data_IF_549024942394
#
_entry.id   IF_549024942394
#
_cell.length_a   1.000
_cell.length_b   1.000
_cell.length_c   1.000
_cell.angle_alpha   90.00
_cell.angle_beta   90.00
_cell.angle_gamma   90.00
#
_symmetry.space_group_name_H-M   'P 1'
#
loop_
_entity.id
_entity.type
_entity.pdbx_description
1 polymer ?
#
# COMPACT_ATOMS: atom_id res chain seq x y z
N UNK A 1 -19.39 53.88 11.39
CA UNK A 1 -18.57 54.94 10.09
C UNK A 1 -17.64 54.37 10.35
N UNK A 2 -16.97 52.86 10.39
CA UNK A 2 -17.97 51.93 9.45
C UNK A 2 -18.09 52.37 7.90
N UNK A 3 -17.10 51.57 7.18
CA UNK A 3 -16.97 50.27 6.79
C UNK A 3 -15.74 50.15 6.21
N UNK A 4 -14.89 48.87 6.73
CA UNK A 4 -13.43 48.66 5.96
C UNK A 4 -13.90 47.84 4.55
N UNK A 5 -13.68 47.98 3.73
CA UNK A 5 -13.88 48.15 2.54
C UNK A 5 -12.54 46.43 2.23
N UNK A 6 -12.83 45.39 2.69
CA UNK A 6 -12.40 44.12 2.58
C UNK A 6 -12.96 43.47 1.48
N UNK A 7 -12.21 43.62 -0.25
CA UNK A 7 -12.32 42.78 -0.77
C UNK A 7 -12.12 41.27 -0.59
N UNK A 8 -13.42 40.38 -1.00
CA UNK A 8 -13.39 38.82 -0.38
C UNK A 8 -12.05 38.04 -0.63
N UNK A 9 -11.20 37.92 -0.29
CA UNK A 9 -10.13 36.81 -0.41
C UNK A 9 -10.11 35.50 -0.87
N UNK A 10 -10.15 35.70 -2.74
CA UNK A 10 -10.33 34.30 -3.29
C UNK A 10 -9.38 33.29 -2.74
N UNK A 11 -10.50 32.02 -2.05
CA UNK A 11 -9.30 30.98 -1.78
C UNK A 11 -9.32 30.26 -3.07
N UNK A 12 -8.65 29.67 -3.18
CA UNK A 12 -8.30 29.02 -4.20
C UNK A 12 -8.42 27.47 -3.80
N UNK A 13 -8.47 26.71 -4.19
CA UNK A 13 -8.70 25.13 -3.46
C UNK A 13 -7.71 24.06 -4.12
N UNK A 14 -7.11 23.83 -3.46
CA UNK A 14 -6.22 22.39 -4.10
C UNK A 14 -6.19 21.98 -5.17
N UNK A 15 -5.45 21.64 -5.81
CA UNK A 15 -5.67 20.36 -6.93
C UNK A 15 -6.99 20.61 -8.10
N UNK A 16 -7.29 19.66 -8.18
CA UNK A 16 -8.96 19.59 -9.10
C UNK A 16 -10.20 20.12 -8.72
N UNK A 17 -10.16 20.68 -7.01
CA UNK A 17 -11.18 21.40 -6.46
C UNK A 17 -11.31 23.03 -7.19
N UNK A 18 -9.87 23.26 -6.88
CA UNK A 18 -9.40 24.78 -7.18
C UNK A 18 -9.36 24.80 -9.14
N UNK A 19 -9.24 24.04 -9.31
CA UNK A 19 -9.23 23.85 -11.58
C UNK A 19 -9.14 22.40 -11.68
N UNK A 20 -10.49 21.82 -12.60
CA UNK A 20 -10.38 20.84 -12.98
C UNK A 20 -9.85 20.00 -13.95
N UNK A 21 -9.24 20.60 -14.47
CA UNK A 21 -8.21 20.69 -15.68
C UNK A 21 -6.58 20.58 -15.17
N UNK A 22 -6.33 20.68 -13.87
CA UNK A 22 -5.02 20.26 -12.91
C UNK A 22 -4.56 18.84 -13.18
N UNK A 23 -2.97 18.89 -13.19
CA UNK A 23 -2.56 17.40 -13.11
C UNK A 23 -1.27 17.53 -12.38
N UNK A 24 -0.54 15.95 -12.44
CA UNK A 24 0.78 16.28 -11.60
C UNK A 24 2.00 16.97 -12.14
N UNK A 25 1.30 17.44 -12.96
CA UNK A 25 2.46 18.47 -14.21
C UNK A 25 1.99 20.23 -14.03
N UNK A 26 0.90 20.36 -13.60
CA UNK A 26 0.77 21.62 -12.97
C UNK A 26 -0.11 22.02 -11.70
N UNK A 27 0.08 20.83 -11.32
CA UNK A 27 -0.15 21.00 -9.60
C UNK A 27 1.39 22.06 -8.65
N UNK A 28 0.76 22.91 -8.30
CA UNK A 28 1.96 23.38 -7.86
C UNK A 28 2.61 22.71 -6.47
N UNK A 29 2.39 22.07 -5.95
CA UNK A 29 2.37 21.31 -5.06
C UNK A 29 3.41 20.00 -5.36
N UNK A 30 3.10 19.50 -6.50
CA UNK A 30 4.17 18.42 -7.02
C UNK A 30 5.45 18.74 -6.68
N UNK A 31 6.30 17.82 -6.01
CA UNK A 31 8.10 18.14 -5.58
C UNK A 31 8.50 17.59 -7.76
N UNK A 32 8.90 19.04 -8.24
CA UNK A 32 9.40 18.98 -9.24
C UNK A 32 10.74 17.56 -9.46
N UNK A 33 11.41 16.95 -9.04
CA UNK A 33 11.71 16.11 -9.15
C UNK A 33 10.88 14.56 -9.70
N UNK A 34 10.51 14.12 -8.89
CA UNK A 34 9.15 13.42 -9.09
C UNK A 34 8.46 13.77 -10.19
N UNK A 35 8.09 15.08 -10.79
CA UNK A 35 7.62 14.87 -11.85
C UNK A 35 8.69 14.49 -13.28
N UNK A 36 10.04 14.91 -12.76
CA UNK A 36 11.27 14.87 -13.83
C UNK A 36 10.83 13.16 -14.09
N UNK A 37 10.58 12.57 -13.05
CA UNK A 37 10.58 10.90 -13.33
C UNK A 37 9.30 10.04 -13.53
N UNK A 38 8.00 11.13 -13.38
CA UNK A 38 6.63 10.94 -13.92
C UNK A 38 6.66 11.05 -15.33
N UNK A 39 7.23 11.89 -16.41
CA UNK A 39 7.53 12.30 -17.26
C UNK A 39 8.20 11.22 -18.51
N UNK A 40 9.34 11.06 -17.42
CA UNK A 40 9.91 10.01 -18.54
C UNK A 40 9.39 8.34 -18.50
N UNK A 41 8.59 7.88 -17.90
CA UNK A 41 7.00 7.37 -17.80
C UNK A 41 5.92 7.58 -18.53
N UNK A 42 5.65 8.58 -18.98
CA UNK A 42 4.16 8.84 -18.98
C UNK A 42 3.40 9.07 -18.34
N UNK A 43 3.59 9.25 -17.14
CA UNK A 43 3.01 9.77 -15.93
C UNK A 43 2.38 10.63 -15.50
N UNK A 44 2.93 11.70 -15.88
CA UNK A 44 2.61 12.95 -15.57
C UNK A 44 1.64 13.59 -15.83
N UNK A 45 0.85 13.32 -16.64
CA UNK A 45 -0.66 13.52 -17.33
C UNK A 45 -1.77 12.94 -16.54
N UNK A 46 -2.91 13.21 -17.24
CA UNK A 46 -3.65 12.71 -17.16
C UNK A 46 -3.42 11.43 -18.02
N UNK A 47 -4.13 10.24 -17.31
CA UNK A 47 -4.77 9.30 -18.44
C UNK A 47 -5.85 8.88 -18.97
N UNK A 48 -6.13 8.00 -20.51
CA UNK A 48 -7.13 8.24 -20.86
C UNK A 48 -8.18 7.31 -19.91
N UNK A 49 -9.60 7.45 -19.93
CA UNK A 49 -10.74 7.35 -19.24
C UNK A 49 -10.46 5.43 -19.87
N UNK A 50 -10.57 4.36 -19.06
CA UNK A 50 -10.61 3.22 -18.92
C UNK A 50 -11.51 2.90 -20.83
N UNK A 51 -11.27 1.84 -21.16
CA UNK A 51 -12.19 1.48 -22.48
C UNK A 51 -13.16 0.70 -22.40
N UNK A 52 -13.54 0.46 -21.04
CA UNK A 52 -14.46 -0.63 -20.01
C UNK A 52 -14.79 0.14 -19.09
N UNK A 53 -16.26 -0.15 -18.58
CA UNK A 53 -16.98 0.76 -17.38
C UNK A 53 -17.34 -0.95 -15.95
N UNK A 54 -17.73 -0.76 -15.02
CA UNK A 54 -18.33 -1.65 -14.36
C UNK A 54 -19.36 -2.54 -14.55
N UNK A 55 -19.97 -2.46 -15.91
CA UNK A 55 -20.89 -3.46 -16.48
C UNK A 55 -20.75 -3.82 -17.64
N UNK A 56 -19.25 -3.76 -18.14
CA UNK A 56 -18.61 -4.55 -19.65
C UNK A 56 -18.28 -6.16 -18.38
N UNK A 57 -18.43 -6.96 -19.69
CA UNK A 57 -18.03 -8.26 -19.26
C UNK A 57 -17.18 -8.86 -18.30
N UNK A 58 -16.86 -9.68 -17.70
CA UNK A 58 -15.71 -10.03 -16.53
C UNK A 58 -14.21 -10.22 -17.23
N UNK A 59 -14.39 -10.71 -18.27
CA UNK A 59 -13.63 -11.16 -19.62
C UNK A 59 -12.88 -9.94 -19.90
N UNK A 60 -13.93 -9.09 -20.22
CA UNK A 60 -13.13 -7.25 -20.74
C UNK A 60 -12.78 -6.65 -19.58
N UNK A 61 -12.97 -7.11 -18.43
CA UNK A 61 -12.23 -6.30 -17.15
C UNK A 61 -10.80 -6.73 -16.81
N UNK A 62 -11.19 -8.65 -17.13
CA UNK A 62 -9.88 -8.95 -16.78
C UNK A 62 -8.38 -8.63 -17.66
N UNK A 63 -8.84 -8.55 -19.09
CA UNK A 63 -7.98 -8.16 -20.22
C UNK A 63 -7.72 -6.81 -19.39
N UNK A 64 -8.34 -6.16 -19.83
CA UNK A 64 -7.98 -4.90 -18.95
C UNK A 64 -7.15 -4.08 -17.99
N UNK A 65 -6.80 -5.12 -16.57
CA UNK A 65 -6.44 -5.02 -15.28
C UNK A 65 -5.28 -5.84 -16.15
N UNK A 66 -5.10 -6.58 -17.12
CA UNK A 66 -3.92 -7.50 -17.93
C UNK A 66 -3.20 -7.04 -18.04
N UNK A 67 -3.61 -5.43 -19.32
CA UNK A 67 -3.07 -4.78 -19.84
C UNK A 67 -2.23 -3.60 -19.01
N UNK A 68 -3.37 -2.96 -18.01
CA UNK A 68 -2.52 -2.46 -16.77
C UNK A 68 -1.42 -2.88 -16.00
N UNK A 69 -1.55 -4.21 -15.79
CA UNK A 69 -0.73 -5.10 -14.95
C UNK A 69 0.81 -4.76 -15.95
N UNK A 70 0.90 -5.25 -17.05
CA UNK A 70 1.86 -5.23 -17.74
C UNK A 70 2.60 -3.54 -17.73
N UNK A 71 1.35 -2.75 -18.29
CA UNK A 71 1.91 -1.13 -18.56
C UNK A 71 2.99 -0.96 -17.04
N UNK A 72 2.57 -1.32 -15.58
CA UNK A 72 3.04 -0.90 -14.32
C UNK A 72 4.32 -1.79 -14.28
N UNK A 73 4.46 -3.04 -14.70
CA UNK A 73 5.34 -3.60 -14.55
C UNK A 73 7.00 -2.91 -15.55
N UNK A 74 6.28 -2.06 -16.56
CA UNK A 74 7.48 -1.75 -17.06
C UNK A 74 7.94 -0.08 -17.00
N UNK A 75 7.01 0.24 -16.50
CA UNK A 75 6.73 1.43 -15.57
C UNK A 75 8.38 1.12 -14.58
N UNK A 76 7.92 -0.02 -13.78
CA UNK A 76 8.65 -0.30 -12.73
C UNK A 76 10.27 -0.77 -12.97
N UNK A 77 10.06 -1.60 -14.00
CA UNK A 77 11.67 -2.01 -14.87
C UNK A 77 12.56 -0.71 -14.90
N UNK A 78 11.76 0.33 -15.70
CA UNK A 78 12.07 1.40 -15.67
C UNK A 78 12.51 2.32 -14.83
N UNK A 79 11.99 2.81 -14.02
CA UNK A 79 12.31 3.72 -12.55
C UNK A 79 14.09 2.41 -11.91
N UNK A 80 13.58 1.48 -12.19
CA UNK A 80 14.65 0.74 -11.30
C UNK A 80 16.05 0.06 -12.07
N UNK A 81 15.40 0.15 -13.62
CA UNK A 81 16.97 -0.50 -14.48
C UNK A 81 18.40 0.25 -13.75
N UNK A 82 19.27 -0.24 -14.05
CA UNK A 82 20.35 -0.13 -13.64
C UNK A 82 20.50 1.02 -12.29
N UNK A 83 20.33 0.15 -11.43
CA UNK A 83 20.76 0.64 -9.94
C UNK A 83 21.16 0.12 -9.70
N UNK A 84 22.25 0.07 -8.42
CA UNK A 84 23.07 -0.54 -8.40
C UNK A 84 22.71 -2.09 -7.12
N UNK A 85 23.75 -3.06 -6.84
CA UNK A 85 23.20 -3.88 -6.35
C UNK A 85 23.20 -3.17 -4.69
N UNK A 86 21.88 -4.08 -3.93
CA UNK A 86 22.03 -3.51 -2.37
C UNK A 86 22.95 -4.59 -1.40
N UNK A 87 24.30 -3.82 -1.41
CA UNK A 87 25.60 -4.95 -0.34
C UNK A 87 25.05 -5.52 0.97
N UNK A 88 25.48 -6.37 0.99
CA UNK A 88 25.37 -6.71 2.54
C UNK A 88 23.86 -7.28 2.73
N UNK A 89 23.29 -7.86 1.89
CA UNK A 89 22.13 -8.75 2.04
C UNK A 89 21.92 -9.65 1.18
N UNK A 90 21.14 -11.09 1.89
CA UNK A 90 21.00 -11.93 1.09
C UNK A 90 19.49 -12.36 1.20
N UNK A 91 19.42 -13.17 0.12
CA UNK A 91 17.62 -13.42 0.02
C UNK A 91 17.84 -15.06 -0.30
N UNK A 92 16.64 -15.29 -0.32
CA UNK A 92 15.97 -17.25 -0.58
C UNK A 92 14.52 -16.86 -0.48
N UNK A 93 14.68 -17.97 -1.09
CA UNK A 93 13.35 -18.09 -1.46
C UNK A 93 12.80 -19.82 -0.47
N UNK A 94 11.39 -19.53 -0.06
CA UNK A 94 10.94 -20.51 0.70
C UNK A 94 9.67 -20.91 0.10
N UNK A 95 8.97 -22.14 0.37
CA UNK A 95 7.82 -22.44 -0.36
C UNK A 95 6.99 -23.08 0.59
N UNK A 96 5.72 -22.37 1.13
CA UNK A 96 5.17 -23.04 1.75
C UNK A 96 3.64 -23.69 1.32
N UNK A 97 3.05 -24.37 2.45
CA UNK A 97 1.25 -24.65 2.00
C UNK A 97 0.35 -24.03 2.75
N UNK A 98 -0.47 -22.99 2.03
CA UNK A 98 -1.66 -22.09 2.64
C UNK A 98 -2.27 -23.12 3.10
N UNK A 99 -3.46 -22.25 3.57
CA UNK A 99 -4.73 -22.73 4.37
C UNK A 99 -5.67 -24.10 3.23
N UNK A 100 -5.59 -23.86 1.93
CA UNK A 100 -6.61 -24.29 0.92
C UNK A 100 -5.30 -25.14 0.08
N UNK A 101 -4.45 -25.84 0.75
CA UNK A 101 -3.58 -26.75 0.12
C UNK A 101 -2.90 -25.74 -0.92
N UNK A 102 -2.43 -24.80 -1.65
CA UNK A 102 -1.72 -23.95 -2.46
C UNK A 102 0.00 -23.65 -2.11
N UNK A 103 0.55 -23.84 -3.13
CA UNK A 103 1.86 -23.71 -2.59
C UNK A 103 1.91 -21.89 -2.46
N UNK A 104 2.94 -21.42 -1.79
CA UNK A 104 2.56 -19.67 -1.43
C UNK A 104 4.55 -19.28 -1.36
N UNK A 105 5.30 -18.58 -2.12
CA UNK A 105 6.39 -18.49 -2.22
C UNK A 105 6.79 -16.91 -1.22
N UNK A 106 7.53 -17.19 -0.19
CA UNK A 106 8.07 -16.63 0.86
C UNK A 106 9.18 -15.75 0.09
N UNK A 107 9.73 -14.39 0.06
CA UNK A 107 10.99 -13.79 0.20
C UNK A 107 11.43 -13.53 0.91
N UNK A 108 12.47 -14.28 1.37
CA UNK A 108 13.37 -14.11 2.39
C UNK A 108 14.07 -13.19 2.40
N UNK A 109 14.85 -12.01 2.73
CA UNK A 109 15.65 -10.87 2.51
C UNK A 109 16.33 -10.56 4.11
N UNK A 110 17.06 -10.60 4.46
CA UNK A 110 18.15 -10.44 5.37
C UNK A 110 19.20 -9.85 5.45
N UNK A 111 20.15 -8.90 6.30
CA UNK A 111 21.86 -9.11 6.12
C UNK A 111 22.60 -10.25 6.23
N UNK A 112 23.37 -9.89 5.50
CA UNK A 112 24.68 -11.02 5.60
C UNK A 112 25.06 -11.07 7.17
N UNK A 113 25.51 -10.20 7.98
CA UNK A 113 25.49 -10.87 9.31
C UNK A 113 24.62 -10.56 10.25
N UNK A 114 23.95 -11.47 11.12
CA UNK A 114 22.99 -10.97 11.92
C UNK A 114 24.11 -11.51 13.01
N UNK A 115 24.01 -10.24 14.41
CA UNK A 115 24.40 -10.55 15.29
C UNK A 115 23.65 -10.82 16.56
N UNK A 116 22.05 -11.30 16.26
CA UNK A 116 21.11 -11.89 17.15
C UNK A 116 19.99 -11.83 16.18
N UNK A 117 18.70 -12.37 17.12
CA UNK A 117 17.42 -11.54 16.63
C UNK A 117 17.22 -10.43 16.05
N UNK A 118 16.51 -10.24 15.10
CA UNK A 118 15.96 -8.69 14.28
C UNK A 118 14.94 -8.75 14.63
N UNK A 119 14.19 -7.16 14.39
CA UNK A 119 12.48 -7.33 14.15
C UNK A 119 12.40 -7.65 12.26
N UNK A 120 11.06 -8.50 12.21
CA UNK A 120 10.98 -8.74 10.49
C UNK A 120 9.85 -7.98 10.25
N UNK A 121 9.66 -7.44 9.01
CA UNK A 121 8.78 -6.72 8.13
C UNK A 121 8.04 -7.79 7.10
N UNK A 122 7.03 -8.42 7.44
CA UNK A 122 5.93 -9.01 6.89
C UNK A 122 6.03 -7.92 5.68
N UNK A 123 6.28 -8.68 4.48
CA UNK A 123 5.88 -6.86 3.21
C UNK A 123 4.45 -7.57 2.47
N UNK A 124 3.61 -7.02 2.11
CA UNK A 124 2.72 -6.89 1.32
C UNK A 124 2.76 -6.65 0.49
N UNK A 125 2.87 -6.58 -0.99
CA UNK A 125 2.86 -5.68 -2.05
C UNK A 125 1.59 -5.51 -2.66
N UNK A 126 1.96 -4.12 -2.93
CA UNK A 126 1.04 -3.45 -3.45
C UNK A 126 0.41 -3.95 -4.97
N UNK A 127 -0.49 -2.93 -5.92
CA UNK A 127 -1.21 -3.23 -6.83
C UNK A 127 -2.81 -3.85 -6.64
N UNK A 128 -3.46 -3.16 -5.68
CA UNK A 128 -4.64 -3.03 -5.84
C UNK A 128 -5.35 -4.34 -5.13
N UNK A 129 -4.65 -5.13 -4.16
CA UNK A 129 -5.11 -7.16 -4.27
C UNK A 129 -5.01 -7.64 -5.87
N UNK A 130 -5.01 -6.99 -6.89
CA UNK A 130 -5.72 -7.94 -8.01
C UNK A 130 -4.50 -7.98 -9.52
N UNK A 131 -3.00 -7.26 -9.25
CA UNK A 131 -2.43 -7.37 -9.89
C UNK A 131 -0.90 -6.70 -9.46
N UNK A 132 0.11 -7.10 -9.95
CA UNK A 132 1.60 -7.02 -9.74
C UNK A 132 2.09 -8.56 -8.89
N UNK A 133 3.44 -8.81 -8.71
CA UNK A 133 4.05 -9.79 -8.33
C UNK A 133 4.72 -8.58 -7.02
N UNK A 134 5.22 -9.87 -6.19
CA UNK A 134 5.96 -9.32 -5.02
C UNK A 134 7.86 -9.79 -5.89
N UNK A 135 8.26 -10.40 -7.11
CA UNK A 135 8.87 -10.26 -7.87
C UNK A 135 9.01 -8.93 -8.74
N UNK A 136 8.07 -8.16 -8.67
CA UNK A 136 8.61 -6.77 -9.24
C UNK A 136 9.81 -6.07 -8.82
N UNK A 137 10.83 -5.63 -9.84
CA UNK A 137 12.11 -4.94 -9.44
C UNK A 137 12.00 -3.91 -7.61
N UNK A 138 10.86 -3.39 -7.86
CA UNK A 138 10.91 -2.08 -7.13
C UNK A 138 10.32 -3.11 -5.85
N UNK A 139 9.56 -3.79 -5.48
CA UNK A 139 9.25 -4.91 -4.39
C UNK A 139 10.57 -5.29 -3.97
N UNK A 140 11.25 -6.12 -4.54
CA UNK A 140 12.59 -6.84 -4.75
C UNK A 140 13.71 -5.65 -4.56
N UNK A 141 13.89 -4.37 -4.57
CA UNK A 141 14.38 -3.33 -3.88
C UNK A 141 14.36 -2.81 -2.93
N UNK A 142 12.89 -2.38 -2.70
CA UNK A 142 12.30 -2.13 -1.19
C UNK A 142 12.56 -3.08 -0.12
N UNK A 143 12.19 -4.46 -0.56
CA UNK A 143 12.40 -5.73 1.10
C UNK A 143 14.39 -5.56 1.06
N UNK A 144 15.11 -5.61 0.20
CA UNK A 144 16.45 -5.19 0.36
C UNK A 144 16.92 -4.07 0.78
N UNK A 145 16.70 -2.80 0.49
CA UNK A 145 16.62 -1.78 1.20
C UNK A 145 16.69 -1.66 2.52
N UNK A 146 15.21 -2.40 2.92
CA UNK A 146 14.75 -2.43 4.54
C UNK A 146 15.70 -3.56 5.11
N UNK A 147 15.97 -4.95 4.75
CA UNK A 147 16.67 -5.74 5.03
C UNK A 147 18.36 -5.31 5.38
N UNK A 148 18.99 -4.28 4.45
CA UNK A 148 19.90 -3.41 4.82
C UNK A 148 20.24 -2.61 5.84
N UNK A 149 19.26 -1.99 6.28
CA UNK A 149 19.02 -1.25 7.60
C UNK A 149 19.19 -2.38 8.98
N UNK A 150 18.80 -3.56 8.93
CA UNK A 150 19.44 -4.30 10.03
C UNK A 150 18.19 -4.69 10.25
N UNK A 151 17.07 -5.64 9.58
CA UNK A 151 15.65 -5.69 9.30
C UNK A 151 16.21 -7.75 8.91
N UNK A 152 14.70 -8.21 9.06
CA UNK A 152 14.84 -9.72 8.08
C UNK A 152 12.71 -8.89 6.97
N UNK A 153 13.43 -9.15 6.45
CA UNK A 153 12.29 -8.70 5.34
C UNK A 153 11.94 -9.92 4.43
N UNK A 154 10.65 -10.24 4.96
CA UNK A 154 9.50 -11.41 4.20
C UNK A 154 8.37 -10.76 3.64
N UNK A 155 8.72 -10.85 1.97
CA UNK A 155 7.82 -10.53 1.20
C UNK A 155 6.86 -11.99 0.71
N UNK A 156 5.62 -12.23 0.43
CA UNK A 156 5.00 -12.87 0.53
C UNK A 156 4.02 -12.29 -1.29
N UNK A 157 4.10 -14.34 -1.92
CA UNK A 157 3.15 -13.80 -3.05
C UNK A 157 2.06 -14.63 -3.00
N UNK A 158 1.15 -13.75 -2.52
CA UNK A 158 -0.02 -14.09 -2.32
C UNK A 158 -0.91 -14.23 -3.80
N UNK A 159 -2.30 -15.00 -3.97
CA UNK A 159 -3.05 -14.53 -5.03
C UNK A 159 -3.63 -13.78 -5.29
N UNK A 160 -3.72 -12.84 -6.39
CA UNK A 160 -4.44 -11.59 -6.86
C UNK A 160 -5.89 -12.48 -7.07
N UNK A 161 -6.64 -10.96 -7.32
CA UNK A 161 -7.66 -11.32 -7.26
C UNK A 161 -8.17 -11.14 -9.57
N UNK A 162 -6.61 -10.37 -9.63
CA UNK A 162 -6.72 -11.00 -11.58
C UNK A 162 -5.59 -10.87 -11.88
N UNK A 163 -5.05 -10.76 -13.35
CA UNK A 163 -3.38 -10.42 -14.23
C UNK A 163 -2.61 -11.63 -13.94
N UNK A 164 -1.21 -12.05 -13.92
CA UNK A 164 -0.62 -13.35 -13.75
C UNK A 164 -1.17 -14.34 -12.84
N UNK A 165 -1.06 -13.02 -11.71
CA UNK A 165 -1.07 -14.46 -10.35
C UNK A 165 -2.80 -14.35 -10.29
N UNK A 166 -3.76 -14.31 -11.06
CA UNK A 166 -5.39 -14.03 -10.89
C UNK A 166 -6.17 -15.39 -11.52
N UNK A 167 -7.10 -15.79 -11.46
CA UNK A 167 -8.02 -14.99 -11.01
C UNK A 167 -9.13 -15.94 -9.72
N UNK A 168 -8.67 -14.60 -8.04
CA UNK A 168 -8.69 -15.38 -7.37
C UNK A 168 -9.12 -13.96 -6.49
N UNK A 169 -10.45 -14.08 -6.33
CA UNK A 169 -11.18 -13.24 -5.50
C UNK A 169 -11.08 -13.26 -3.95
N UNK A 170 -11.59 -12.04 -3.00
CA UNK A 170 -11.46 -12.14 -1.79
C UNK A 170 -12.39 -13.65 -1.51
N UNK A 171 -11.63 -14.21 -0.09
CA UNK A 171 -10.35 -13.91 0.19
C UNK A 171 -9.23 -14.34 0.65
N UNK A 172 -9.29 -14.84 -0.96
CA UNK A 172 -7.78 -15.39 -1.14
C UNK A 172 -6.44 -15.29 -1.17
N UNK A 173 -5.97 -14.14 -1.42
CA UNK A 173 -4.64 -12.84 -1.21
C UNK A 173 -4.63 -12.78 0.25
N UNK A 174 -5.51 -12.31 1.06
CA UNK A 174 -5.96 -12.44 2.37
C UNK A 174 -5.48 -13.84 3.09
N UNK A 175 -6.09 -14.87 2.79
CA UNK A 175 -5.65 -16.64 3.20
C UNK A 175 -4.31 -16.37 3.23
N UNK A 176 -4.15 -16.29 2.10
CA UNK A 176 -2.13 -16.95 1.64
C UNK A 176 -1.44 -15.59 2.66
N UNK A 177 -1.96 -14.47 2.73
CA UNK A 177 -1.32 -13.42 4.13
C UNK A 177 -0.67 -14.09 5.23
N UNK A 178 -2.41 -14.58 5.68
CA UNK A 178 -2.14 -15.04 6.88
C UNK A 178 -1.72 -16.23 6.93
N UNK A 179 -1.49 -17.26 6.22
CA UNK A 179 -0.74 -18.22 6.21
C UNK A 179 0.69 -18.39 6.44
N UNK A 180 0.85 -17.12 5.38
CA UNK A 180 2.69 -16.72 5.48
C UNK A 180 2.89 -16.16 6.61
N UNK A 181 2.27 -14.96 7.14
CA UNK A 181 2.67 -14.60 8.30
C UNK A 181 2.72 -15.30 9.87
N UNK A 182 1.59 -16.44 10.06
CA UNK A 182 2.15 -18.12 10.70
C UNK A 182 3.36 -18.55 10.70
N UNK A 183 3.42 -18.81 9.36
CA UNK A 183 4.88 -19.97 8.85
C UNK A 183 5.70 -19.04 9.81
N UNK A 184 5.95 -17.68 9.28
CA UNK A 184 7.35 -16.86 9.90
C UNK A 184 7.15 -16.93 11.34
N UNK A 185 6.18 -16.03 11.52
CA UNK A 185 5.85 -16.62 13.43
C UNK A 185 6.28 -17.86 14.08
N UNK A 186 6.17 -18.64 13.60
CA UNK A 186 6.58 -20.57 13.87
C UNK A 186 7.65 -20.82 13.95
N UNK A 187 8.19 -20.03 12.68
CA UNK A 187 9.95 -20.44 12.68
C UNK A 187 10.98 -19.41 12.64
N UNK A 188 10.09 -18.31 13.31
CA UNK A 188 10.95 -17.18 13.53
C UNK A 188 12.33 -17.07 14.54
N UNK A 189 12.31 -18.16 15.54
CA UNK A 189 13.49 -18.97 15.75
C UNK A 189 14.96 -18.92 14.73
N UNK A 190 14.31 -19.83 13.89
CA UNK A 190 15.44 -20.06 12.77
C UNK A 190 15.96 -19.25 11.89
N UNK A 191 14.52 -17.83 11.67
CA UNK A 191 14.78 -17.10 10.74
C UNK A 191 15.47 -15.67 11.14
N UNK A 192 16.30 -15.98 12.93
CA UNK A 192 16.53 -15.06 13.88
C UNK A 192 15.46 -13.75 13.38
N UNK A 193 14.60 -13.91 13.82
CA UNK A 193 13.77 -13.01 14.29
C UNK A 193 12.96 -12.37 15.70
N UNK A 194 13.02 -11.43 15.83
CA UNK A 194 12.48 -11.02 17.37
C UNK A 194 10.98 -10.87 17.59
N UNK A 195 10.76 -10.36 16.80
CA UNK A 195 8.78 -9.82 16.41
C UNK A 195 8.91 -9.33 15.17
N UNK A 196 7.63 -9.50 14.57
CA UNK A 196 6.56 -9.14 12.97
C UNK A 196 6.27 -8.17 12.97
N UNK A 197 6.42 -6.53 12.27
CA UNK A 197 5.67 -5.83 11.96
C UNK A 197 5.24 -6.31 10.41
N UNK A 198 3.46 -6.11 10.22
CA UNK A 198 3.37 -6.30 8.70
C UNK A 198 3.57 -4.77 7.75
N UNK A 199 3.93 -5.00 7.13
CA UNK A 199 4.11 -3.52 6.44
C UNK A 199 3.51 -3.09 5.01
N UNK A 200 2.52 -2.66 4.29
CA UNK A 200 3.04 -2.70 2.86
C UNK A 200 2.05 -1.18 2.55
N UNK A 201 2.11 -1.39 0.97
CA UNK A 201 1.57 0.21 0.18
C UNK A 201 0.41 -0.36 -0.32
N UNK A 202 -0.46 0.78 -0.76
CA UNK A 202 -2.16 1.11 -0.98
C UNK A 202 -2.37 -0.32 -1.08
N UNK A 203 -2.96 -1.50 -2.26
CA UNK A 203 -3.00 -2.55 -1.62
C UNK A 203 -2.46 -3.39 -0.89
N UNK A 204 -1.49 -3.74 -0.60
CA UNK A 204 -0.66 -3.82 0.58
C UNK A 204 -0.94 -3.54 1.57
N UNK A 205 -1.16 -2.08 1.55
CA UNK A 205 -1.98 -1.54 3.05
C UNK A 205 -2.54 -1.72 3.35
N UNK A 206 -3.80 -2.50 2.17
CA UNK A 206 -5.06 -3.13 2.75
C UNK A 206 -4.90 -4.00 2.74
N UNK A 207 -4.06 -5.12 2.64
CA UNK A 207 -3.90 -6.62 3.32
C UNK A 207 -2.95 -6.56 4.58
N UNK A 208 -2.12 -5.27 4.54
CA UNK A 208 -1.13 -5.30 5.95
C UNK A 208 -2.08 -5.36 7.49
N UNK A 209 -3.30 -4.62 7.26
CA UNK A 209 -4.17 -3.91 8.17
C UNK A 209 -5.21 -5.05 8.22
N UNK A 210 -5.79 -5.91 7.14
CA UNK A 210 -6.99 -6.59 7.01
C UNK A 210 -6.37 -8.03 7.69
N UNK A 211 -5.24 -8.44 7.14
CA UNK A 211 -4.41 -9.68 7.91
C UNK A 211 -4.30 -9.49 9.59
N UNK A 212 -3.56 -8.16 10.06
CA UNK A 212 -4.12 -7.91 11.88
C UNK A 212 -5.51 -7.89 12.07
N UNK A 213 -6.43 -7.44 11.71
CA UNK A 213 -7.52 -7.77 11.79
C UNK A 213 -8.02 -9.09 11.63
N UNK A 214 -7.73 -9.89 10.89
CA UNK A 214 -8.35 -11.21 11.15
C UNK A 214 -7.53 -12.05 11.98
N UNK A 215 -6.06 -11.74 12.12
CA UNK A 215 -5.49 -12.25 13.22
C UNK A 215 -6.28 -11.87 14.73
N UNK A 216 -7.11 -10.66 14.88
CA UNK A 216 -7.74 -10.22 16.08
C UNK A 216 -8.91 -11.74 16.27
N UNK A 217 -9.64 -11.71 14.95
CA UNK A 217 -11.20 -12.44 15.09
C UNK A 217 -10.17 -13.53 15.37
N UNK A 218 -9.63 -14.22 14.57
CA UNK A 218 -8.95 -15.41 14.99
C UNK A 218 -7.96 -16.11 15.68
N UNK A 219 -8.13 -14.99 17.05
CA UNK A 219 -7.14 -15.27 17.99
C UNK A 219 -5.81 -15.64 18.21
N UNK A 220 -4.96 -14.62 16.97
CA UNK A 220 -3.29 -14.93 17.04
C UNK A 220 -2.63 -13.72 16.78
N UNK A 221 -3.78 -12.71 17.38
CA UNK A 221 -3.26 -11.23 17.19
C UNK A 221 -1.40 -11.37 18.21
N UNK A 222 -1.09 -11.44 18.79
CA UNK A 222 -0.12 -11.92 19.44
C UNK A 222 0.98 -12.25 18.61
N UNK A 223 0.96 -12.72 17.20
CA UNK A 223 1.61 -12.57 16.49
C UNK A 223 2.35 -11.32 15.75
N UNK A 224 1.23 -10.67 15.63
CA UNK A 224 1.38 -9.01 15.46
C UNK A 224 1.88 -8.37 16.20
N UNK A 225 3.18 -7.70 16.51
CA UNK A 225 3.76 -6.39 16.82
C UNK A 225 3.24 -4.68 16.85
N UNK A 226 3.20 -5.23 15.85
CA UNK A 226 2.49 -3.85 15.09
C UNK A 226 3.01 -3.25 13.56
N UNK A 227 1.76 -2.59 13.01
CA UNK A 227 1.63 -2.34 11.40
C UNK A 227 2.13 -1.12 10.63
N UNK A 228 2.42 -1.04 9.92
CA UNK A 228 3.32 0.28 8.91
C UNK A 228 1.98 0.28 7.52
N UNK A 229 0.88 0.85 7.14
CA UNK A 229 0.43 1.08 6.32
C UNK A 229 0.77 2.42 5.41
N UNK A 230 1.40 1.85 4.26
CA UNK A 230 1.29 3.28 3.05
C UNK A 230 0.39 3.52 2.03
N UNK A 231 0.12 4.85 1.96
CA UNK A 231 -1.08 4.97 0.86
C UNK A 231 -2.19 4.32 1.29
N UNK A 232 -3.00 3.55 2.56
CA UNK A 232 -3.57 2.59 2.10
C UNK A 232 -5.07 2.53 0.95
N UNK A 233 -5.19 1.73 0.35
CA UNK A 233 -6.19 1.44 -0.68
C UNK A 233 -7.67 0.59 0.27
N UNK A 234 -8.60 1.16 0.62
CA UNK A 234 -9.39 0.54 1.93
C UNK A 234 -10.43 0.71 1.65
N UNK A 235 -10.87 1.89 1.17
CA UNK A 235 -12.80 2.38 1.08
C UNK A 235 -13.18 1.18 -0.32
N UNK A 236 -12.69 0.80 -1.19
CA UNK A 236 -13.28 -0.36 -2.08
C UNK A 236 -14.71 0.24 -2.93
N UNK A 237 -15.32 1.70 -2.47
CA UNK A 237 -16.10 1.90 -3.16
C UNK A 237 -16.27 2.98 -4.31
N UNK A 238 -15.23 3.25 -4.83
CA UNK A 238 -14.84 4.39 -5.48
C UNK A 238 -15.34 4.80 -6.87
N UNK A 239 -16.65 3.85 -7.55
CA UNK A 239 -17.24 4.42 -8.14
C UNK A 239 -18.75 5.65 -7.61
N UNK A 240 -18.48 5.71 -6.60
CA UNK A 240 -19.34 6.76 -5.69
C UNK A 240 -18.96 6.71 -4.19
N UNK A 241 -17.75 7.85 -4.37
CA UNK A 241 -17.54 8.31 -3.05
C UNK A 241 -17.79 9.07 -2.33
N UNK A 242 -17.99 9.05 -0.66
CA UNK A 242 -18.63 10.27 -0.24
C UNK A 242 -17.72 11.71 -0.07
N UNK A 243 -18.54 13.18 -0.21
CA UNK A 243 -17.58 13.88 -0.10
C UNK A 243 -16.58 14.08 0.81
N UNK A 244 -16.68 13.50 2.03
CA UNK A 244 -15.86 13.60 2.73
C UNK A 244 -14.59 12.75 2.44
N UNK A 245 -14.14 12.09 1.89
CA UNK A 245 -13.06 11.50 0.96
C UNK A 245 -12.85 12.48 -0.12
N UNK A 246 -12.62 13.80 0.45
CA UNK A 246 -12.02 14.96 -0.54
C UNK A 246 -10.88 14.72 -1.33
N UNK A 247 -10.04 13.92 -0.88
CA UNK A 247 -8.79 13.15 -2.11
C UNK A 247 -9.55 12.78 -3.16
N UNK A 248 -10.68 12.10 -3.04
CA UNK A 248 -11.04 10.99 -4.33
C UNK A 248 -11.22 12.17 -5.18
N UNK A 249 -11.82 13.43 -5.09
CA UNK A 249 -11.72 14.36 -6.48
C UNK A 249 -10.65 15.68 -6.59
N UNK A 250 -10.03 15.78 -5.44
CA UNK A 250 -8.86 17.04 -5.67
C UNK A 250 -7.70 15.97 -6.24
N UNK A 251 -7.50 14.98 -5.74
CA UNK A 251 -6.53 14.40 -6.75
C UNK A 251 -6.84 13.30 -8.13
N UNK A 252 -8.23 13.06 -8.26
CA UNK A 252 -8.41 12.48 -9.11
C UNK A 252 -7.78 12.06 -10.55
N UNK A 253 -7.55 11.46 -11.12
CA UNK A 253 -6.32 11.19 -12.40
C UNK A 253 -4.76 11.60 -11.96
N UNK A 254 -4.53 11.69 -10.52
CA UNK A 254 -3.05 11.85 -10.61
C UNK A 254 -2.53 10.26 -10.48
N UNK A 255 -2.16 9.50 -11.39
CA UNK A 255 -1.59 8.21 -11.55
C UNK A 255 -2.69 7.48 -11.47
N UNK A 256 -3.61 7.35 -10.52
CA UNK A 256 -4.66 6.63 -10.47
C UNK A 256 -5.86 7.72 -10.69
N UNK A 257 -6.83 6.74 -11.62
CA UNK A 257 -8.28 7.71 -11.33
C UNK A 257 -9.16 6.64 -10.76
N UNK A 258 -10.31 7.20 -10.09
CA UNK A 258 -11.44 6.36 -9.50
C UNK A 258 -11.85 5.40 -10.75
N UNK A 259 -12.45 5.16 -11.59
CA UNK A 259 -12.79 4.37 -12.40
C UNK A 259 -12.12 3.52 -12.05
N UNK A 260 -10.76 3.28 -12.80
CA UNK A 260 -9.77 2.08 -12.43
C UNK A 260 -9.82 1.53 -11.09
N UNK A 261 -9.56 2.59 -10.15
CA UNK A 261 -9.87 1.62 -8.78
C UNK A 261 -11.28 1.19 -8.85
N UNK A 262 -12.40 1.41 -9.08
CA UNK A 262 -13.68 1.20 -9.33
C UNK A 262 -13.63 -0.21 -9.92
N UNK A 263 -12.87 -0.66 -10.86
CA UNK A 263 -12.68 -2.12 -11.82
C UNK A 263 -11.92 -3.41 -10.86
N UNK A 264 -10.63 -2.53 -9.86
CA UNK A 264 -9.62 -3.22 -9.49
C UNK A 264 -10.72 -3.69 -7.98
N UNK A 265 -11.47 -2.73 -7.34
CA UNK A 265 -12.32 -3.02 -6.28
C UNK A 265 -13.61 -4.47 -6.84
N UNK A 266 -14.15 -3.82 -8.07
CA UNK A 266 -14.83 -5.03 -8.73
C UNK A 266 -14.38 -6.66 -8.80
N UNK A 267 -12.94 -6.79 -9.70
CA UNK A 267 -12.50 -7.56 -9.72
C UNK A 267 -12.32 -8.39 -8.15
N UNK A 268 -11.58 -7.51 -7.31
CA UNK A 268 -11.56 -8.20 -5.79
C UNK A 268 -12.82 -8.96 -5.07
N UNK A 269 -14.13 -7.90 -5.64
CA UNK A 269 -15.20 -8.92 -5.07
C UNK A 269 -16.22 -8.80 -6.11
N UNK A 270 -16.51 -9.87 -7.18
CA UNK A 270 -17.34 -9.76 -7.83
C UNK A 270 -18.55 -9.54 -8.16
N UNK A 271 -19.09 -10.11 -6.60
CA UNK A 271 -20.16 -10.26 -6.42
C UNK A 271 -20.81 -8.91 -5.34
N UNK A 272 -20.08 -8.11 -5.35
CA UNK A 272 -20.46 -6.84 -4.04
C UNK A 272 -20.69 -7.29 -2.68
N UNK A 273 -20.67 -8.63 -2.24
CA UNK A 273 -21.01 -8.92 -1.21
C UNK A 273 -20.25 -8.59 -0.08
N UNK A 274 -18.94 -8.30 -0.04
CA UNK A 274 -17.46 -7.84 0.58
C UNK A 274 -17.79 -6.46 0.94
N UNK A 275 -18.43 -5.50 -0.14
CA UNK A 275 -18.32 -4.17 -0.37
C UNK A 275 -17.75 -3.34 0.94
N UNK A 276 -18.80 -3.63 2.06
CA UNK A 276 -18.38 -3.26 3.09
C UNK A 276 -17.62 -4.21 4.42
N UNK A 277 -17.68 -5.27 4.10
CA UNK A 277 -16.80 -6.11 5.00
C UNK A 277 -15.69 -5.80 5.76
N UNK A 278 -15.02 -5.69 6.88
CA UNK A 278 -13.98 -4.98 7.17
C UNK A 278 -12.58 -5.35 6.27
N UNK A 279 -12.40 -6.85 6.74
CA UNK A 279 -11.52 -7.53 6.04
C UNK A 279 -11.05 -7.13 4.35
N UNK A 280 -12.12 -7.19 3.79
CA UNK A 280 -12.02 -6.82 2.50
C UNK A 280 -11.45 -5.45 1.89
N UNK A 281 -12.19 -4.42 2.81
CA UNK A 281 -12.10 -2.67 3.15
C UNK A 281 -12.18 -2.17 4.21
N UNK A 282 -10.71 -2.19 5.11
CA UNK A 282 -10.76 -1.99 6.40
C UNK A 282 -11.20 -0.28 6.70
N UNK A 283 -11.36 0.26 5.26
CA UNK A 283 -12.31 1.76 5.39
C UNK A 283 -13.57 1.60 6.77
N UNK A 284 -14.13 0.26 6.78
CA UNK A 284 -15.49 0.17 7.01
C UNK A 284 -15.70 -0.57 8.15
N UNK A 285 -14.18 -0.76 9.09
CA UNK A 285 -14.16 -1.18 10.63
C UNK A 285 -14.54 -0.48 11.21
N UNK A 286 -15.81 -1.16 12.35
CA UNK A 286 -15.97 -0.42 13.38
C UNK A 286 -15.26 -0.13 14.31
N UNK A 287 -15.39 0.82 15.34
CA UNK A 287 -14.36 1.28 16.20
C UNK A 287 -13.99 0.02 17.53
N UNK A 288 -15.04 -1.10 17.79
CA UNK A 288 -14.67 -2.44 18.36
C UNK A 288 -14.33 -3.07 17.61
N UNK A 289 -13.83 -3.36 16.22
CA UNK A 289 -13.03 -3.73 15.52
C UNK A 289 -12.13 -3.95 15.09
N UNK A 290 -11.70 -2.91 15.14
CA UNK A 290 -10.17 -1.59 16.02
C UNK A 290 -9.96 -1.93 17.25
N UNK A 291 -10.39 -1.61 18.15
CA UNK A 291 -10.32 -1.73 19.37
C UNK A 291 -9.15 -3.11 19.79
N UNK A 292 -8.08 -2.76 20.63
CA UNK A 292 -7.09 -3.57 21.03
C UNK A 292 -5.99 -4.02 20.09
N UNK A 293 -6.52 -4.06 18.48
CA UNK A 293 -4.99 -3.81 17.78
C UNK A 293 -3.56 -3.36 18.24
N UNK A 294 -2.79 -3.59 17.63
CA UNK A 294 -1.24 -3.07 17.84
C UNK A 294 -1.04 -2.05 17.10
N UNK A 295 0.22 -1.46 17.81
CA UNK A 295 0.48 -0.18 17.05
C UNK A 295 0.81 0.08 15.58
N UNK A 296 -0.08 1.39 14.97
CA UNK A 296 -0.53 1.69 13.76
C UNK A 296 0.85 3.24 13.66
N UNK A 297 1.18 2.61 12.21
CA UNK A 297 1.99 3.65 11.46
C UNK A 297 0.49 4.16 10.20
N UNK A 298 0.15 5.04 9.90
CA UNK A 298 -0.39 5.42 8.63
C UNK A 298 0.82 6.40 7.66
N UNK A 299 1.00 5.97 6.98
CA UNK A 299 2.06 7.16 6.10
C UNK A 299 1.18 7.30 4.69
N UNK A 300 0.76 8.51 4.40
CA UNK A 300 0.39 9.51 3.18
C UNK A 300 0.57 10.02 1.98
N UNK A 301 0.21 9.80 0.87
CA UNK A 301 0.90 10.87 0.46
C UNK A 301 0.09 12.13 -0.34
N UNK A 302 0.44 13.06 -0.14
CA UNK A 302 -0.14 15.01 -0.29
C UNK A 302 -1.07 14.74 -1.81
N UNK A 303 -0.46 14.28 -2.83
CA UNK A 303 -1.05 14.34 -4.48
C UNK A 303 -1.74 13.06 -4.46
N UNK A 304 -2.18 12.25 -3.76
CA UNK A 304 -2.59 10.99 -3.11
C UNK A 304 -4.30 10.99 -3.46
N UNK A 305 -5.29 10.54 -4.78
CA UNK A 305 -6.41 9.78 -4.18
C UNK A 305 -6.88 9.59 -2.77
N UNK A 306 -6.02 8.31 -2.29
CA UNK A 306 -6.23 7.74 -1.23
C UNK A 306 -5.75 8.66 0.14
N UNK A 307 -5.51 9.58 0.22
CA UNK A 307 -4.88 10.56 1.23
C UNK A 307 -6.27 10.20 2.69
N UNK A 308 -6.95 10.73 1.74
CA UNK A 308 -8.46 10.83 3.01
C UNK A 308 -8.81 9.77 3.80
N UNK A 309 -9.08 8.93 3.01
CA UNK A 309 -9.41 7.50 3.76
C UNK A 309 -8.32 7.02 4.51
N UNK A 310 -7.08 6.61 4.11
CA UNK A 310 -6.17 6.15 5.30
C UNK A 310 -5.86 7.42 6.67
N UNK A 311 -6.42 8.62 6.48
CA UNK A 311 -6.42 9.72 7.62
C UNK A 311 -7.75 9.11 7.94
N UNK A 312 -8.46 9.42 7.32
CA UNK A 312 -10.10 8.85 8.30
C UNK A 312 -9.78 7.62 9.09
N UNK A 313 -9.01 6.62 8.56
CA UNK A 313 -8.85 5.37 9.51
C UNK A 313 -7.84 5.35 10.81
N UNK A 314 -6.95 6.42 10.30
CA UNK A 314 -6.29 6.32 11.80
C UNK A 314 -6.86 7.44 12.68
N UNK A 315 -7.96 8.18 12.27
CA UNK A 315 -8.74 8.78 13.02
C UNK A 315 -9.94 7.71 13.76
N UNK A 316 -10.05 6.75 13.11
CA UNK A 316 -10.65 5.99 14.08
C UNK A 316 -9.88 4.75 14.51
N UNK A 317 -8.85 3.94 14.30
CA UNK A 317 -7.86 3.50 15.43
C UNK A 317 -7.49 4.40 16.74
N UNK A 318 -7.26 5.57 16.72
CA UNK A 318 -7.10 6.58 17.72
C UNK A 318 -8.43 6.25 18.73
N UNK A 319 -9.79 6.93 18.03
CA UNK A 319 -11.32 6.63 18.52
C UNK A 319 -11.32 5.29 19.01
N UNK A 320 -10.73 4.55 18.83
CA UNK A 320 -10.66 2.79 19.23
C UNK A 320 -9.69 2.68 20.42
N UNK A 321 -9.04 3.69 20.95
CA UNK A 321 -7.92 4.04 22.20
C UNK A 321 -7.01 3.52 21.59
N UNK A 322 -6.66 2.93 19.90
CA UNK A 322 -5.24 2.31 19.38
C UNK A 322 -4.41 3.30 19.40
N UNK A 323 -2.76 2.89 19.55
CA UNK A 323 -1.71 4.10 19.41
C UNK A 323 -1.35 3.64 17.62
N UNK A 324 -1.77 5.25 17.48
CA UNK A 324 -1.57 5.31 15.73
C UNK A 324 -0.97 6.76 15.30
N UNK A 325 0.22 6.29 14.54
CA UNK A 325 0.88 7.78 14.41
C UNK A 325 0.19 8.23 12.53
N UNK A 326 -0.17 9.54 12.42
CA UNK A 326 -0.51 9.81 10.30
C UNK A 326 0.95 10.60 10.51
N UNK A 327 1.32 10.39 9.34
CA UNK A 327 2.53 11.31 8.45
C UNK A 327 1.96 11.18 7.45
N UNK A 328 2.74 12.74 6.37
CA UNK A 328 2.20 12.80 5.03
C UNK A 328 3.58 12.92 4.30
N UNK A 329 3.67 12.42 3.46
CA UNK A 329 5.07 12.52 2.58
C UNK A 329 4.39 13.56 1.58
N UNK A 330 4.87 15.22 1.98
CA UNK A 330 4.39 15.85 0.92
C UNK A 330 5.01 16.19 -0.60
N UNK A 331 4.40 16.61 -1.44
CA UNK A 331 4.88 16.73 -3.21
C UNK A 331 4.83 15.52 -3.13
N UNK A 332 4.56 14.36 -3.01
CA UNK A 332 4.38 12.65 -3.50
C UNK A 332 3.02 12.50 -4.30
N UNK A 333 3.19 11.93 -5.23
CA UNK A 333 1.39 11.37 -5.58
C UNK A 333 1.88 9.67 -4.99
N UNK A 334 0.40 9.20 -5.31
CA UNK A 334 0.21 7.77 -4.79
C UNK A 334 1.84 7.16 -4.93
N UNK A 335 2.33 6.19 -3.85
CA UNK A 335 3.35 5.15 -4.09
C UNK A 335 4.49 5.98 -4.58
N UNK A 336 4.77 7.41 -4.85
CA UNK A 336 6.08 7.77 -5.28
C UNK A 336 7.39 7.71 -4.54
N UNK A 337 7.31 7.49 -2.74
CA UNK A 337 8.26 6.84 -2.19
C UNK A 337 9.03 5.66 -2.37
N UNK A 338 7.80 4.58 -2.81
CA UNK A 338 8.66 3.56 -3.92
C UNK A 338 8.85 3.09 -4.37
N UNK A 339 8.34 4.33 -5.65
CA UNK A 339 8.49 3.57 -6.81
C UNK A 339 9.51 4.60 -7.63
N UNK A 340 10.19 6.03 -7.28
CA UNK A 340 10.97 6.87 -7.79
C UNK A 340 12.40 7.27 -7.11
N UNK A 341 12.98 6.29 -6.46
CA UNK A 341 14.14 6.37 -5.80
C UNK A 341 15.07 7.09 -6.73
N UNK A 342 15.27 6.97 -7.84
CA UNK A 342 16.16 7.93 -9.35
C UNK A 342 15.93 9.45 -8.64
N UNK A 343 14.96 9.53 -8.48
CA UNK A 343 14.45 11.02 -8.46
C UNK A 343 14.30 11.76 -7.22
N UNK A 344 13.69 10.75 -6.48
CA UNK A 344 13.18 11.79 -4.55
C UNK A 344 13.93 10.86 -3.73
N UNK A 345 15.54 10.83 -3.78
CA UNK A 345 15.84 9.08 -3.01
C UNK A 345 16.09 9.67 -1.27
N UNK A 346 15.73 10.78 -1.36
CA UNK A 346 15.86 11.84 0.09
C UNK A 346 14.18 11.12 0.58
N UNK A 347 13.05 11.17 0.02
CA UNK A 347 12.20 10.65 -0.04
C UNK A 347 11.94 9.27 0.90
N UNK A 348 12.41 8.52 -0.01
CA UNK A 348 12.42 7.09 -0.64
C UNK A 348 12.92 6.29 0.95
N UNK A 349 14.63 6.90 0.84
CA UNK A 349 15.01 6.92 2.03
C UNK A 349 14.75 7.01 3.44
N UNK A 350 13.57 8.12 4.01
CA UNK A 350 13.21 8.74 5.12
C UNK A 350 12.03 8.26 5.24
N UNK A 351 11.15 6.89 4.20
CA UNK A 351 10.57 6.08 4.44
C UNK A 351 11.01 4.76 5.31
N UNK A 352 12.10 4.65 4.56
CA UNK A 352 12.97 3.24 5.35
C UNK A 352 13.50 3.56 6.72
N UNK A 353 13.60 4.49 6.36
CA UNK A 353 14.51 4.57 8.49
C UNK A 353 13.71 4.61 8.99
N UNK A 354 12.27 5.22 8.95
CA UNK A 354 10.68 5.61 9.56
C UNK A 354 10.34 4.15 9.72
N UNK A 355 10.00 3.02 9.06
CA UNK A 355 9.58 1.69 8.94
C UNK A 355 11.13 1.42 10.07
N UNK A 356 12.18 1.58 9.58
CA UNK A 356 13.14 0.48 10.71
C UNK A 356 12.92 1.36 12.03
N UNK A 357 13.02 2.82 12.09
CA UNK A 357 12.70 3.56 13.75
C UNK A 357 11.49 2.75 14.23
N UNK A 358 10.15 2.57 13.59
CA UNK A 358 8.99 1.76 14.18
C UNK A 358 9.17 0.46 14.47
N UNK A 359 9.49 -0.36 13.65
CA UNK A 359 9.96 -1.57 13.93
C UNK A 359 11.08 -1.92 15.34
N UNK A 360 12.06 -0.99 14.63
CA UNK A 360 13.38 -0.68 16.37
C UNK A 360 12.69 -0.51 17.26
N UNK A 361 11.52 0.28 17.56
CA UNK A 361 11.24 0.50 18.83
C UNK A 361 9.61 -0.47 19.34
N UNK A 362 9.71 -1.30 18.70
CA UNK A 362 8.72 -2.31 19.44
C UNK A 362 9.55 -3.28 19.88
N UNK A 363 8.67 -3.83 20.82
CA UNK A 363 9.32 -4.97 21.55
C UNK A 363 8.46 -6.38 21.66
N UNK A 364 9.14 -7.97 21.85
CA UNK A 364 8.25 -8.81 21.87
C UNK A 364 7.44 -8.13 22.82
N UNK A 365 5.58 -7.92 22.71
CA UNK A 365 4.39 -8.42 23.62
C UNK A 365 4.22 -9.52 24.13
N UNK A 366 4.90 -9.65 25.58
CA UNK A 366 4.69 -11.35 26.46
C UNK A 366 3.82 -11.72 26.34
#
# INVERSE_FOLDING_TARGET
MDNTDKTPVKINLPGRLGNEEMTLRTDPRTDPRMLDGLVAVGLDGRGDAPPVTLDSPLDQLFEFISGMELFFQKVIQDCFSNLPPVDGVVSRTETITGSDGNEISLFIHHPEKMDGPLPCVFHTHGGGMVILSAECDNFVRWRNDLAATGMVVVGVEFRNGGGALGNHPFPAGLNDCASGLNWVFENRKELGISHIVISGESGGGNLAISTTMKAKEEGWLDRVAGVYAQCPYIYGLYSNPPSELCSLFENNGYMFDTDSMAILAKLYDPDGENSRNPLAWPYHASVEELAGLPPHVISLNELDPLRDEGFLFHQKLLKAGGSSVCRTLNGTCHAADILFIKNIPDIYDSTIRDIRSFAGKLSEQH
#
